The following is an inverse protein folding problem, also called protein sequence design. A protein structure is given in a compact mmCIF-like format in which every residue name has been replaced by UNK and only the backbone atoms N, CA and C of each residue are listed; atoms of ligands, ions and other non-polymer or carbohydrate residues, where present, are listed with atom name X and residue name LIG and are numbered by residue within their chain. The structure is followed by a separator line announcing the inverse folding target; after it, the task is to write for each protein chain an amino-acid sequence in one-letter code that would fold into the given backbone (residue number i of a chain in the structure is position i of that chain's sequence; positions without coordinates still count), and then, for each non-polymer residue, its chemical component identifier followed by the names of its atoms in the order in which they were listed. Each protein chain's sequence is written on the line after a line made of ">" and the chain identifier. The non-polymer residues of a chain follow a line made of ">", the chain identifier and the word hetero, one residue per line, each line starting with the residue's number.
data_IF_754247703895
#
_entry.id   IF_754247703895
#
_cell.length_a   1.000
_cell.length_b   1.000
_cell.length_c   1.000
_cell.angle_alpha   90.00
_cell.angle_beta   90.00
_cell.angle_gamma   90.00
#
_symmetry.space_group_name_H-M   'P 1'
#
loop_
_entity.id
_entity.type
_entity.pdbx_description
1 polymer ?
#
# COMPACT_ATOMS: atom_id res chain seq x y z
N UNK A 1 9.15 17.27 -8.34
CA UNK A 1 10.33 16.61 -8.04
C UNK A 1 10.31 15.38 -7.16
N UNK A 2 11.36 14.78 -7.94
CA UNK A 2 12.27 13.40 -7.44
C UNK A 2 13.17 13.67 -6.72
N UNK A 3 13.42 13.06 -5.42
CA UNK A 3 14.35 12.63 -4.39
C UNK A 3 14.49 11.29 -4.26
N UNK A 4 15.85 11.10 -4.96
CA UNK A 4 16.21 9.52 -4.23
C UNK A 4 18.06 9.80 -3.47
N UNK A 5 17.31 9.01 -2.36
CA UNK A 5 18.07 8.38 -1.12
C UNK A 5 18.50 7.19 -1.83
N UNK A 6 20.06 7.37 -1.99
CA UNK A 6 20.63 5.59 -2.20
C UNK A 6 21.73 5.60 -1.30
N UNK A 7 22.32 4.57 -0.74
CA UNK A 7 23.23 3.93 0.54
C UNK A 7 22.85 2.64 0.74
N UNK A 8 24.25 1.84 1.49
CA UNK A 8 24.18 0.54 1.99
C UNK A 8 23.34 0.81 2.75
N UNK A 9 23.08 -0.94 3.44
CA UNK A 9 22.45 -0.63 4.93
C UNK A 9 22.59 -0.17 6.14
N UNK A 10 22.10 0.34 7.26
CA UNK A 10 22.50 1.24 7.94
C UNK A 10 23.27 2.93 7.74
N UNK A 11 23.08 2.98 6.52
CA UNK A 11 23.28 4.43 5.94
C UNK A 11 22.26 5.64 6.67
N UNK A 12 21.46 5.49 7.08
CA UNK A 12 20.57 6.55 7.88
C UNK A 12 19.34 6.97 6.56
N UNK A 13 19.26 6.05 5.36
CA UNK A 13 18.22 6.29 4.50
C UNK A 13 17.01 6.97 4.89
N UNK A 14 16.55 5.53 5.75
CA UNK A 14 15.32 5.87 6.70
C UNK A 14 14.95 7.02 7.65
N UNK A 15 16.02 7.08 8.62
CA UNK A 15 16.26 8.18 8.80
C UNK A 15 15.85 9.73 8.53
N UNK A 16 16.56 9.58 7.17
CA UNK A 16 16.58 11.12 6.35
C UNK A 16 14.90 11.19 5.77
N UNK A 17 14.67 9.90 5.46
CA UNK A 17 12.85 10.35 5.03
C UNK A 17 12.48 10.97 6.24
N UNK A 18 12.52 10.18 7.50
CA UNK A 18 11.52 10.40 8.78
C UNK A 18 12.09 11.91 9.20
N UNK A 19 13.15 12.34 8.95
CA UNK A 19 13.83 14.38 9.03
C UNK A 19 12.42 14.54 7.89
N UNK A 20 12.74 14.57 6.92
CA UNK A 20 11.70 15.28 5.49
C UNK A 20 9.85 15.12 5.94
N UNK A 21 9.81 14.10 6.26
CA UNK A 21 8.46 13.92 6.86
C UNK A 21 8.44 15.02 8.63
N UNK A 22 8.86 15.19 9.26
CA UNK A 22 9.04 16.01 10.50
C UNK A 22 8.92 17.09 9.92
N UNK A 23 9.83 17.66 9.01
CA UNK A 23 10.14 19.47 8.72
C UNK A 23 8.74 19.29 7.76
N UNK A 24 8.09 18.60 6.86
CA UNK A 24 6.61 18.77 6.52
C UNK A 24 5.39 18.57 7.27
N UNK A 25 5.85 18.24 8.36
CA UNK A 25 4.47 18.62 9.65
C UNK A 25 4.79 19.38 10.46
N UNK A 26 6.08 20.47 10.19
CA UNK A 26 6.29 21.31 11.10
C UNK A 26 5.96 22.37 9.94
N UNK A 27 5.80 22.56 9.10
CA UNK A 27 5.90 23.42 7.93
C UNK A 27 4.31 25.02 8.52
N UNK A 28 4.24 26.38 8.84
CA UNK A 28 3.61 27.01 9.29
C UNK A 28 2.79 26.77 8.61
N UNK A 29 0.95 26.96 9.67
CA UNK A 29 -0.03 27.01 9.16
C UNK A 29 -0.59 27.19 7.83
N UNK A 30 0.00 28.51 7.26
CA UNK A 30 -0.42 28.59 5.82
C UNK A 30 0.22 28.53 4.63
N UNK A 31 1.34 27.94 5.20
CA UNK A 31 1.83 26.78 3.91
C UNK A 31 1.40 25.24 4.32
N UNK A 32 1.29 24.52 5.49
CA UNK A 32 1.29 23.19 5.49
C UNK A 32 0.00 23.13 5.65
N UNK A 33 -0.83 23.46 5.77
CA UNK A 33 -2.37 23.21 5.27
C UNK A 33 -3.22 22.76 4.22
N UNK A 34 -2.18 22.40 3.18
CA UNK A 34 -2.68 21.87 2.14
C UNK A 34 -1.47 20.81 1.56
N UNK A 35 -0.76 20.22 2.46
CA UNK A 35 0.12 19.40 2.58
C UNK A 35 -0.44 18.21 3.01
N UNK A 36 -0.24 16.65 2.65
CA UNK A 36 -0.67 15.60 2.69
C UNK A 36 0.54 14.60 2.23
N UNK A 37 0.82 14.15 3.52
CA UNK A 37 1.89 13.17 2.97
C UNK A 37 1.53 11.61 2.88
N UNK A 38 1.66 10.76 2.41
CA UNK A 38 1.89 9.74 2.19
C UNK A 38 3.26 8.85 2.22
N UNK A 39 3.13 7.79 2.88
CA UNK A 39 4.99 6.73 3.28
C UNK A 39 4.18 5.25 3.41
N UNK A 40 4.78 4.93 2.06
CA UNK A 40 4.72 3.45 1.33
C UNK A 40 6.06 2.54 2.69
N UNK A 41 5.43 2.50 3.84
CA UNK A 41 6.61 2.02 4.53
C UNK A 41 6.76 0.18 4.60
N UNK A 42 7.65 -0.34 3.94
CA UNK A 42 8.20 -1.34 3.84
C UNK A 42 8.79 -1.95 5.24
N UNK A 43 9.64 -1.58 5.87
CA UNK A 43 10.03 -1.86 7.13
C UNK A 43 8.99 -1.98 7.94
N UNK A 44 8.16 -1.69 8.65
CA UNK A 44 7.32 -1.05 9.63
C UNK A 44 7.78 -0.19 10.71
N UNK A 45 8.06 0.68 10.38
CA UNK A 45 9.15 1.50 11.59
C UNK A 45 8.50 3.34 11.77
N UNK A 46 7.77 3.52 10.85
CA UNK A 46 7.21 4.87 10.84
C UNK A 46 5.84 5.03 11.48
N UNK A 47 5.36 4.19 11.79
CA UNK A 47 4.73 4.22 13.02
C UNK A 47 5.19 4.82 13.95
N UNK A 48 6.57 4.71 14.33
CA UNK A 48 6.68 5.14 15.81
C UNK A 48 6.90 6.57 15.93
N UNK A 49 6.66 7.37 14.85
CA UNK A 49 6.82 9.04 14.66
C UNK A 49 5.23 9.48 15.24
N UNK A 50 4.64 8.22 15.66
CA UNK A 50 2.93 8.88 16.40
C UNK A 50 3.45 9.40 17.64
N UNK A 51 5.03 8.74 18.24
CA UNK A 51 5.51 9.25 19.54
C UNK A 51 6.85 9.67 19.55
N UNK A 52 6.63 10.77 21.12
CA UNK A 52 7.78 11.64 21.12
C UNK A 52 9.15 10.51 21.17
N UNK A 53 10.49 11.02 20.57
CA UNK A 53 11.44 10.56 20.87
C UNK A 53 12.12 10.75 21.90
N UNK A 54 11.67 10.46 23.67
CA UNK A 54 12.29 10.80 24.75
C UNK A 54 13.83 10.22 24.97
N UNK A 55 14.61 9.30 24.26
CA UNK A 55 15.71 8.74 24.32
C UNK A 55 16.74 9.93 23.84
N UNK A 56 16.75 10.32 22.80
CA UNK A 56 17.33 11.69 22.26
C UNK A 56 17.07 12.59 22.84
N UNK A 57 16.48 13.17 23.72
CA UNK A 57 16.06 14.30 23.87
C UNK A 57 17.05 15.35 24.51
N UNK A 58 18.18 15.14 25.28
CA UNK A 58 19.12 15.55 25.54
C UNK A 58 20.11 16.14 24.04
N UNK A 59 20.12 15.40 23.60
CA UNK A 59 20.92 15.56 22.08
C UNK A 59 19.95 16.55 20.91
N UNK A 60 18.83 15.96 21.21
CA UNK A 60 17.50 17.22 20.46
C UNK A 60 17.75 18.49 20.81
N UNK A 61 18.25 18.73 22.62
CA UNK A 61 17.93 20.19 22.91
C UNK A 61 19.40 20.74 22.42
N UNK A 62 20.41 19.93 22.40
CA UNK A 62 21.34 20.74 22.23
C UNK A 62 21.64 21.27 20.69
N UNK A 63 20.77 20.52 19.88
CA UNK A 63 20.40 21.04 18.50
C UNK A 63 19.36 22.12 18.34
N UNK A 64 18.99 22.59 19.88
CA UNK A 64 17.78 23.45 19.72
C UNK A 64 16.27 22.99 19.51
N UNK A 65 16.26 21.57 19.47
CA UNK A 65 14.72 21.13 18.68
C UNK A 65 14.33 20.54 20.04
N UNK A 66 13.06 20.35 20.08
CA UNK A 66 12.52 19.41 21.10
C UNK A 66 11.45 18.41 20.25
N UNK A 67 11.79 17.11 21.69
CA UNK A 67 10.68 16.09 20.94
C UNK A 67 9.27 16.10 21.04
N UNK A 68 8.84 15.77 19.78
CA UNK A 68 7.60 15.67 19.93
C UNK A 68 7.21 14.39 18.89
N UNK A 69 5.59 14.45 18.98
CA UNK A 69 4.85 13.79 17.97
C UNK A 69 4.36 13.76 17.30
N UNK A 70 4.18 13.53 16.07
CA UNK A 70 3.48 14.01 14.50
C UNK A 70 2.10 13.30 14.31
N UNK A 71 1.81 14.26 13.74
CA UNK A 71 0.24 13.98 13.49
C UNK A 71 0.10 13.02 12.18
N UNK A 72 0.85 11.35 12.73
CA UNK A 72 0.38 10.08 11.66
C UNK A 72 -0.58 9.36 11.72
N UNK A 73 -1.51 9.01 10.59
CA UNK A 73 -2.25 7.99 11.07
C UNK A 73 -1.54 6.68 9.83
N UNK A 74 -2.16 5.37 10.80
CA UNK A 74 -1.39 4.05 10.40
C UNK A 74 -2.35 3.41 9.83
N UNK A 75 -1.79 3.34 8.30
CA UNK A 75 -2.78 2.32 7.82
C UNK A 75 -2.22 0.91 7.66
N UNK A 76 -2.95 -0.58 8.21
CA UNK A 76 -2.70 -1.69 7.47
C UNK A 76 -3.63 -2.08 7.02
N UNK A 77 -3.16 -3.19 5.92
CA UNK A 77 -3.55 -4.19 5.15
C UNK A 77 -4.96 -4.89 5.72
N UNK A 78 -6.59 -5.11 5.66
CA UNK A 78 -7.11 -5.57 6.30
C UNK A 78 -6.79 -6.94 6.71
N UNK A 79 -6.50 -7.92 6.06
CA UNK A 79 -5.97 -9.43 6.29
C UNK A 79 -4.96 -9.30 7.32
N UNK A 80 -4.05 -8.24 7.26
CA UNK A 80 -2.97 -8.48 8.54
C UNK A 80 -3.36 -7.94 10.14
N UNK A 81 -4.46 -7.18 9.73
CA UNK A 81 -4.83 -6.45 11.25
C UNK A 81 -4.33 -7.01 12.17
N UNK A 82 -5.02 -8.65 12.74
CA UNK A 82 -4.72 -9.03 13.73
C UNK A 82 -3.49 -9.08 14.44
N UNK A 83 -2.80 -9.63 13.25
CA UNK A 83 -1.14 -10.01 13.24
C UNK A 83 -0.31 -8.79 13.46
N UNK A 84 -0.42 -7.27 12.81
CA UNK A 84 -0.08 -6.07 13.23
C UNK A 84 -0.34 -5.49 14.42
N UNK A 85 -1.85 -5.62 15.10
CA UNK A 85 -2.35 -5.51 16.45
C UNK A 85 -2.01 -6.25 17.78
N UNK A 86 -1.47 -7.66 17.80
CA UNK A 86 -0.18 -8.45 18.10
C UNK A 86 0.68 -7.98 18.57
N UNK A 87 1.39 -7.27 17.76
CA UNK A 87 2.88 -6.87 17.76
C UNK A 87 3.00 -5.61 18.23
N UNK A 88 1.62 -5.05 18.95
CA UNK A 88 1.24 -3.51 19.65
C UNK A 88 1.48 -2.27 18.57
N UNK A 89 1.38 -2.74 17.04
CA UNK A 89 1.08 -0.88 16.29
C UNK A 89 0.18 -0.53 16.50
N UNK A 90 0.18 0.73 16.58
CA UNK A 90 -0.88 1.55 16.74
C UNK A 90 -1.38 1.79 15.56
N UNK A 91 -2.69 0.73 15.44
CA UNK A 91 -3.27 1.24 14.17
C UNK A 91 -4.47 2.41 14.20
N UNK A 92 -4.35 2.92 13.43
CA UNK A 92 -6.01 3.80 13.08
C UNK A 92 -6.94 3.37 12.01
N UNK A 93 -6.30 2.63 11.38
CA UNK A 93 -7.03 2.26 9.88
C UNK A 93 -6.82 0.86 9.58
N UNK A 94 -7.65 0.48 8.68
CA UNK A 94 -7.63 -0.83 8.03
C UNK A 94 -7.41 -0.24 6.45
N UNK A 95 -6.50 -0.59 5.77
CA UNK A 95 -6.92 -0.52 3.93
C UNK A 95 -7.36 -1.42 3.30
N UNK A 96 -7.98 -1.14 2.48
CA UNK A 96 -8.09 -2.20 1.01
C UNK A 96 -7.74 -1.61 -0.24
N UNK A 97 -7.11 -2.33 -0.96
CA UNK A 97 -6.91 -1.56 -2.56
C UNK A 97 -8.42 -2.22 -3.24
N UNK A 98 -8.97 -1.37 -3.89
CA UNK A 98 -10.07 -1.41 -4.85
C UNK A 98 -9.48 -2.24 -6.34
N UNK A 99 -9.99 -3.69 -6.74
CA UNK A 99 -9.44 -4.26 -7.73
C UNK A 99 -9.98 -3.39 -9.10
N UNK A 100 -11.31 -2.67 -8.93
CA UNK A 100 -12.10 -2.70 -10.28
C UNK A 100 -10.92 -1.26 -10.71
N UNK A 101 -10.27 -0.33 -10.08
CA UNK A 101 -9.07 0.86 -10.14
C UNK A 101 -8.26 -0.25 -11.01
N UNK A 102 -7.59 -1.07 -10.69
CA UNK A 102 -6.38 -1.95 -11.20
C UNK A 102 -6.79 -1.83 -13.08
N UNK A 103 -5.96 -1.64 -13.82
CA UNK A 103 -6.21 -1.73 -15.09
C UNK A 103 -5.12 -3.72 -15.67
N UNK A 104 -5.72 -4.30 -16.54
CA UNK A 104 -5.18 -5.60 -16.85
C UNK A 104 -4.06 -5.19 -17.06
N UNK A 105 -3.08 -4.72 -17.28
CA UNK A 105 -1.30 -4.53 -17.31
C UNK A 105 -0.69 -3.88 -16.10
N UNK A 106 -1.45 -3.81 -14.77
CA UNK A 106 -0.73 -3.80 -13.51
C UNK A 106 -0.87 -5.42 -12.99
N UNK A 107 -2.02 -6.07 -13.61
CA UNK A 107 -1.82 -7.28 -13.58
C UNK A 107 -1.27 -8.05 -13.94
N UNK A 108 -0.74 -8.33 -15.21
CA UNK A 108 0.42 -8.97 -16.13
C UNK A 108 1.66 -8.43 -15.11
N UNK A 109 2.26 -7.25 -15.09
CA UNK A 109 2.69 -7.19 -14.56
C UNK A 109 3.18 -7.29 -12.86
N UNK A 110 2.33 -7.35 -12.20
CA UNK A 110 2.27 -8.10 -11.00
C UNK A 110 2.25 -9.35 -10.76
N UNK A 111 1.81 -10.29 -11.78
CA UNK A 111 2.36 -11.41 -12.02
C UNK A 111 3.30 -11.94 -12.78
N UNK A 112 4.02 -11.07 -12.58
CA UNK A 112 5.14 -11.10 -13.62
C UNK A 112 5.01 -12.17 -15.41
N UNK A 113 3.84 -11.83 -16.08
CA UNK A 113 3.88 -12.09 -17.12
C UNK A 113 4.05 -11.58 -18.25
N UNK A 114 4.99 -12.40 -19.15
CA UNK A 114 5.14 -11.93 -20.58
C UNK A 114 3.69 -11.07 -21.65
N UNK A 115 3.78 -10.27 -21.90
CA UNK A 115 2.54 -9.88 -22.53
C UNK A 115 2.11 -10.20 -23.88
N UNK A 116 2.80 -11.40 -23.95
CA UNK A 116 2.25 -12.07 -25.42
C UNK A 116 1.87 -13.91 -24.67
N UNK A 117 2.08 -14.02 -23.13
CA UNK A 117 1.49 -14.94 -22.75
C UNK A 117 0.42 -15.69 -22.82
N UNK A 118 -0.44 -16.62 -23.05
CA UNK A 118 -1.87 -17.03 -23.55
C UNK A 118 -2.36 -16.89 -21.83
N UNK A 119 -2.07 -16.79 -21.04
CA UNK A 119 -2.44 -16.12 -19.66
C UNK A 119 -2.44 -14.66 -19.51
N UNK A 120 -1.60 -13.60 -19.67
CA UNK A 120 -1.70 -12.43 -19.77
C UNK A 120 -2.86 -12.15 -20.99
N UNK A 121 -2.96 -13.14 -21.63
CA UNK A 121 -4.06 -12.09 -22.86
C UNK A 121 -5.43 -12.13 -22.70
N UNK A 122 -5.59 -13.75 -21.88
CA UNK A 122 -6.66 -14.03 -21.35
C UNK A 122 -7.18 -13.03 -20.03
N UNK A 123 -6.22 -12.47 -19.30
CA UNK A 123 -6.81 -11.56 -18.12
C UNK A 123 -6.79 -10.21 -18.56
N UNK A 124 -6.05 -9.72 -19.66
CA UNK A 124 -6.65 -8.42 -20.68
C UNK A 124 -7.95 -8.43 -20.90
N UNK A 125 -8.19 -9.41 -21.92
CA UNK A 125 -9.25 -9.56 -22.68
C UNK A 125 -10.59 -9.69 -21.21
N UNK A 126 -10.14 -10.30 -20.66
CA UNK A 126 -11.47 -10.78 -19.45
C UNK A 126 -11.93 -9.33 -18.16
N UNK A 127 -10.31 -8.57 -17.79
CA UNK A 127 -10.82 -7.19 -17.37
C UNK A 127 -11.28 -6.36 -18.18
N UNK A 128 -10.86 -6.12 -19.17
CA UNK A 128 -11.53 -5.01 -20.31
C UNK A 128 -12.61 -5.41 -20.29
N UNK A 129 -13.06 -7.01 -20.58
CA UNK A 129 -14.87 -6.69 -21.01
C UNK A 129 -15.58 -6.81 -19.40
N UNK A 130 -14.76 -7.14 -18.28
CA UNK A 130 -15.57 -6.14 -17.10
C UNK A 130 -15.83 -5.49 -16.66
N UNK A 131 -14.75 -4.13 -17.10
CA UNK A 131 -14.80 -2.99 -16.97
C UNK A 131 -15.40 -2.08 -18.04
N UNK A 132 -15.96 -2.97 -18.95
CA UNK A 132 -16.78 -2.23 -19.46
C UNK A 132 -18.41 -2.43 -19.38
N UNK A 133 -18.50 -3.77 -18.58
CA UNK A 133 -19.88 -3.88 -18.59
C UNK A 133 -20.41 -3.76 -16.96
N UNK A 134 -19.35 -3.37 -16.03
CA UNK A 134 -19.58 -2.89 -14.28
C UNK A 134 -18.39 -2.04 -14.39
N UNK A 135 -18.66 -1.41 -13.16
CA UNK A 135 -17.74 0.52 -12.77
C UNK A 135 -17.45 -0.53 -11.44
N UNK A 136 -17.92 -1.67 -10.69
CA UNK A 136 -17.53 -2.02 -9.81
C UNK A 136 -17.23 -3.77 -9.68
N UNK A 137 -16.23 -4.15 -9.01
CA UNK A 137 -16.11 -5.45 -9.10
C UNK A 137 -15.14 -6.28 -7.97
N UNK A 138 -14.98 -7.15 -7.60
CA UNK A 138 -13.72 -7.87 -6.66
C UNK A 138 -13.25 -8.96 -7.61
N UNK A 139 -11.94 -9.53 -6.67
CA UNK A 139 -11.62 -10.30 -7.04
C UNK A 139 -12.39 -11.75 -7.80
N UNK A 140 -13.54 -12.10 -6.88
CA UNK A 140 -14.15 -13.01 -7.41
C UNK A 140 -14.84 -13.46 -8.76
N UNK A 141 -15.61 -12.07 -8.90
CA UNK A 141 -15.91 -11.59 -10.00
C UNK A 141 -14.83 -11.59 -11.16
N UNK A 142 -13.43 -11.78 -11.16
CA UNK A 142 -12.48 -11.60 -11.95
C UNK A 142 -12.40 -13.43 -12.62
N UNK A 143 -12.66 -13.90 -11.40
CA UNK A 143 -12.21 -15.54 -11.35
C UNK A 143 -13.13 -16.14 -11.94
N UNK A 144 -14.76 -15.97 -11.75
CA UNK A 144 -16.26 -16.46 -12.38
C UNK A 144 -15.94 -15.97 -13.77
N UNK A 145 -15.66 -14.79 -14.51
CA UNK A 145 -15.53 -14.35 -15.40
C UNK A 145 -14.37 -14.97 -16.35
N UNK A 146 -13.33 -15.82 -15.69
CA UNK A 146 -12.00 -15.85 -16.32
C UNK A 146 -12.61 -17.99 -16.92
N UNK A 147 -13.16 -18.23 -15.60
CA UNK A 147 -13.73 -19.54 -16.16
C UNK A 147 -15.28 -19.67 -16.67
N UNK A 148 -15.69 -18.83 -17.13
CA UNK A 148 -16.31 -18.92 -18.30
C UNK A 148 -15.82 -18.42 -19.86
N UNK A 149 -14.82 -18.27 -20.17
CA UNK A 149 -14.19 -18.48 -21.00
C UNK A 149 -13.42 -18.98 -21.76
N UNK A 150 -14.60 -19.49 -23.10
CA UNK A 150 -14.43 -21.05 -24.27
C UNK A 150 -13.49 -20.84 -25.39
N UNK A 151 -12.80 -19.41 -25.37
CA UNK A 151 -11.99 -19.55 -26.13
C UNK A 151 -10.02 -19.48 -26.40
N UNK A 152 -9.61 -19.71 -24.91
CA UNK A 152 -8.53 -20.18 -24.51
C UNK A 152 -8.84 -21.95 -23.77
N UNK A 153 -7.49 -22.34 -24.26
CA UNK A 153 -7.14 -24.17 -23.39
C UNK A 153 -7.71 -23.69 -21.95
N UNK A 154 -8.17 -25.23 -21.23
CA UNK A 154 -8.45 -25.23 -20.18
C UNK A 154 -7.22 -24.93 -18.67
N UNK A 155 -6.05 -25.48 -19.71
CA UNK A 155 -4.60 -25.32 -18.70
C UNK A 155 -4.52 -23.73 -18.63
N UNK A 156 -4.73 -22.69 -19.77
CA UNK A 156 -4.79 -21.25 -19.58
C UNK A 156 -5.41 -20.61 -18.77
N UNK A 157 -6.93 -21.57 -18.38
CA UNK A 157 -8.03 -20.89 -18.01
C UNK A 157 -8.02 -21.30 -16.39
N UNK A 158 -6.95 -22.32 -16.16
CA UNK A 158 -7.09 -22.89 -14.42
C UNK A 158 -5.70 -22.30 -14.35
N UNK A 159 -4.95 -21.98 -15.20
CA UNK A 159 -3.48 -20.81 -14.50
C UNK A 159 -3.71 -19.46 -14.04
N UNK A 160 -4.45 -19.31 -15.23
CA UNK A 160 -5.33 -17.41 -14.54
C UNK A 160 -5.97 -17.65 -13.62
N UNK A 161 -6.89 -18.21 -13.20
CA UNK A 161 -8.17 -18.45 -12.15
C UNK A 161 -6.99 -18.31 -10.86
N UNK A 162 -6.06 -19.53 -10.78
CA UNK A 162 -5.20 -19.80 -10.29
C UNK A 162 -4.80 -18.69 -9.55
N UNK A 163 -3.61 -17.73 -10.52
CA UNK A 163 -3.23 -16.39 -9.95
C UNK A 163 -4.02 -15.12 -9.25
N UNK A 164 -5.25 -15.61 -9.71
CA UNK A 164 -6.49 -14.56 -9.05
C UNK A 164 -6.98 -15.07 -7.45
N UNK A 165 -6.59 -16.46 -7.68
CA UNK A 165 -7.04 -17.15 -6.11
C UNK A 165 -5.87 -16.75 -5.43
N UNK A 166 -4.61 -17.10 -5.33
CA UNK A 166 -3.51 -16.42 -5.04
C UNK A 166 -3.33 -15.11 -4.49
N UNK A 167 -3.37 -14.40 -5.63
CA UNK A 167 -4.26 -12.64 -5.39
C UNK A 167 -4.99 -12.46 -4.03
N UNK A 168 -6.07 -13.40 -3.69
CA UNK A 168 -7.36 -13.60 -2.98
C UNK A 168 -6.35 -13.16 -1.19
N UNK A 169 -5.70 -14.37 -1.47
CA UNK A 169 -4.93 -14.56 -0.06
C UNK A 169 -4.14 -13.75 0.39
N UNK A 170 -3.82 -12.00 -0.79
CA UNK A 170 -2.50 -11.29 0.05
C UNK A 170 -2.93 -10.28 1.03
N UNK A 171 -4.87 -10.39 1.06
CA UNK A 171 -5.55 -9.79 2.39
C UNK A 171 -5.10 -7.92 1.57
N UNK A 172 -4.69 -7.69 0.53
CA UNK A 172 -4.73 -5.95 0.79
C UNK A 172 -6.27 -5.73 -0.50
N UNK A 173 -6.76 -6.63 -1.10
CA UNK A 173 -7.79 -6.07 -2.16
C UNK A 173 -9.14 -6.33 -0.96
N UNK A 174 -9.95 -5.19 -0.84
CA UNK A 174 -11.29 -5.36 -0.64
C UNK A 174 -12.03 -6.79 -1.10
N UNK A 175 -13.00 -7.32 0.12
CA UNK A 175 -13.80 -8.50 -0.25
C UNK A 175 -15.32 -7.97 -0.60
N UNK A 176 -15.51 -6.74 -0.61
CA UNK A 176 -16.54 -6.29 -1.02
C UNK A 176 -16.55 -4.91 -1.46
N UNK A 177 -17.56 -4.33 -2.12
CA UNK A 177 -17.69 -3.19 -3.37
C UNK A 177 -17.26 -1.80 -2.53
N UNK A 178 -17.88 -2.31 -1.54
CA UNK A 178 -17.96 -0.41 -0.23
C UNK A 178 -16.88 -0.09 0.54
N UNK A 179 -16.13 -1.39 0.75
CA UNK A 179 -15.10 -1.47 1.70
C UNK A 179 -13.48 -1.13 1.16
N UNK A 180 -13.36 -0.88 0.09
CA UNK A 180 -11.87 -0.42 -0.61
C UNK A 180 -11.61 0.97 -0.11
N UNK A 181 -10.68 1.44 0.50
CA UNK A 181 -10.15 2.97 1.03
C UNK A 181 -9.86 3.58 -0.30
N UNK A 182 -9.92 5.01 -0.28
CA UNK A 182 -10.66 6.00 -1.30
C UNK A 182 -8.93 6.64 -0.46
N UNK A 183 -8.58 7.14 -1.94
CA UNK A 183 -7.67 8.13 -1.85
C UNK A 183 -7.68 9.34 -0.74
N UNK A 184 -8.96 10.22 -0.80
CA UNK A 184 -9.24 10.50 0.06
C UNK A 184 -9.23 10.45 1.29
N UNK A 185 -9.68 9.26 1.74
CA UNK A 185 -8.90 8.54 3.04
C UNK A 185 -7.70 8.40 3.78
N UNK A 186 -6.50 8.49 2.33
CA UNK A 186 -5.49 8.81 2.91
C UNK A 186 -4.57 10.45 2.60
N UNK A 187 -5.28 11.07 1.95
CA UNK A 187 -4.87 12.21 1.69
C UNK A 187 -5.42 13.09 2.58
N UNK A 188 -4.97 13.48 3.90
CA UNK A 188 -5.59 14.40 4.86
C UNK A 188 -4.33 15.87 5.34
N UNK A 189 -5.00 16.86 5.25
CA UNK A 189 -3.97 18.15 5.09
C UNK A 189 -3.17 18.43 6.57
N UNK A 190 -2.06 18.66 6.29
CA UNK A 190 -1.22 18.44 7.60
C UNK A 190 -0.78 17.07 8.25
N UNK A 191 -1.38 15.85 7.78
CA UNK A 191 -1.13 14.74 8.16
C UNK A 191 -0.44 13.49 7.47
N UNK A 192 0.03 13.09 8.38
CA UNK A 192 1.26 11.88 7.49
C UNK A 192 0.28 10.53 7.46
N UNK A 193 -0.02 10.20 6.52
CA UNK A 193 -0.81 8.72 6.33
C UNK A 193 0.53 7.24 5.69
N UNK A 194 0.61 7.05 6.94
CA UNK A 194 1.82 5.56 6.87
C UNK A 194 1.03 4.22 6.52
N UNK A 195 1.04 3.97 5.14
CA UNK A 195 0.70 2.78 4.53
C UNK A 195 1.83 1.27 5.09
N UNK A 196 1.67 0.81 6.37
CA UNK A 196 2.22 -0.16 7.21
C UNK A 196 2.39 -1.41 5.98
N UNK A 197 3.69 -1.61 4.73
CA UNK A 197 3.37 -3.12 3.93
C UNK A 197 4.83 -3.95 4.38
N UNK A 198 4.68 -3.89 5.89
CA UNK A 198 5.92 -4.96 6.33
C UNK A 198 5.98 -6.31 6.16
N UNK A 199 4.27 -6.72 6.39
CA UNK A 199 4.51 -8.08 6.25
C UNK A 199 4.38 -8.84 4.99
N UNK A 200 4.66 -7.65 4.11
CA UNK A 200 4.86 -8.50 2.51
C UNK A 200 6.46 -8.35 2.39
N UNK A 201 7.37 -8.02 2.99
CA UNK A 201 8.71 -8.06 3.28
C UNK A 201 9.38 -9.58 3.36
N UNK A 202 8.88 -10.90 3.26
CA UNK A 202 9.31 -12.21 3.73
C UNK A 202 10.27 -12.35 3.01
N UNK A 203 11.13 -11.76 2.57
CA UNK A 203 12.41 -11.83 1.23
C UNK A 203 13.70 -11.50 1.84
N UNK A 204 13.74 -10.94 3.36
CA UNK A 204 15.03 -10.31 3.38
C UNK A 204 15.59 -10.93 4.83
N UNK A 205 14.61 -12.04 5.61
CA UNK A 205 15.42 -12.75 6.39
C UNK A 205 16.58 -13.99 6.51
#
# INVERSE_FOLDING_TARGET
>A
HVILLAGKRGSGKSYTLGVLTEELANLPESEGQNIASIIFDTMGIYWTMKFRNDKDKELLSDWGLKSQSLPVKVFVPFGYYDKFSEKGVPIDHKFALDVSQLNPEDWILTFNLEIMHPVATLIQRTLTRIKNERKDFIIKDIIEEIEKDKKSSIETVNAAAGLFEAAETWGIFSKYHDESTKINDLINAGTTSVLDLSMYNSVGA
#
